data_IF_033555893909
#
_entry.id   IF_033555893909
#
_cell.length_a   1.000
_cell.length_b   1.000
_cell.length_c   1.000
_cell.angle_alpha   90.00
_cell.angle_beta   90.00
_cell.angle_gamma   90.00
#
_symmetry.space_group_name_H-M   'P 1'
#
loop_
_entity.id
_entity.type
_entity.pdbx_description
1 polymer ?
#
# COMPACT_ATOMS: atom_id res chain seq x y z
N UNK A 1 -3.31 36.49 -37.65
CA UNK A 1 -3.26 37.26 -36.23
C UNK A 1 -3.03 36.44 -35.23
N UNK A 2 -4.45 35.40 -35.58
CA UNK A 2 -4.98 34.57 -34.89
C UNK A 2 -3.79 33.53 -34.64
N UNK A 3 -2.91 32.67 -35.28
CA UNK A 3 -1.59 31.43 -35.04
C UNK A 3 -1.09 32.40 -33.99
N UNK A 4 -0.54 34.04 -34.29
CA UNK A 4 0.64 34.12 -33.14
C UNK A 4 -0.22 34.51 -31.92
N UNK A 5 -1.43 34.95 -32.19
CA UNK A 5 -2.12 34.92 -30.68
C UNK A 5 -2.23 33.84 -29.95
N UNK A 6 -2.56 32.36 -30.67
CA UNK A 6 -1.99 31.31 -29.92
C UNK A 6 -0.66 30.67 -29.48
N UNK A 7 0.15 30.90 -30.50
CA UNK A 7 1.22 30.94 -30.12
C UNK A 7 1.78 31.43 -28.92
N UNK A 8 1.63 32.80 -28.49
CA UNK A 8 1.91 33.61 -27.23
C UNK A 8 1.07 32.79 -26.26
N UNK A 9 0.17 32.60 -25.92
CA UNK A 9 -0.98 31.76 -25.02
C UNK A 9 -0.06 30.43 -24.09
N UNK A 10 0.51 30.26 -25.82
CA UNK A 10 1.06 28.82 -25.45
C UNK A 10 2.10 28.31 -24.93
N UNK A 11 3.30 29.72 -25.45
CA UNK A 11 4.67 29.61 -24.94
C UNK A 11 4.24 30.36 -23.22
N UNK A 12 3.32 31.39 -23.18
CA UNK A 12 3.61 31.97 -22.03
C UNK A 12 2.69 30.37 -20.65
N UNK A 13 1.82 29.70 -21.12
CA UNK A 13 1.56 28.70 -20.35
C UNK A 13 2.67 27.51 -20.00
N UNK A 14 3.27 27.18 -20.93
CA UNK A 14 4.39 26.89 -20.99
C UNK A 14 5.68 27.48 -19.81
N UNK A 15 6.15 28.79 -19.93
CA UNK A 15 6.98 29.21 -18.84
C UNK A 15 6.34 29.16 -17.84
N UNK A 16 5.13 29.44 -17.18
CA UNK A 16 4.33 29.80 -16.31
C UNK A 16 4.57 28.29 -15.61
N UNK A 17 4.25 26.92 -16.50
CA UNK A 17 4.70 25.56 -15.74
C UNK A 17 6.13 25.20 -15.56
N UNK A 18 6.91 25.80 -16.15
CA UNK A 18 8.25 25.53 -16.32
C UNK A 18 8.98 25.84 -14.83
N UNK A 19 7.85 27.29 -14.66
CA UNK A 19 9.17 28.10 -13.91
C UNK A 19 8.46 28.46 -12.75
N UNK A 20 7.30 28.32 -12.39
CA UNK A 20 5.80 28.54 -11.29
C UNK A 20 5.82 27.21 -10.84
N UNK A 21 6.47 25.86 -10.44
CA UNK A 21 5.39 24.34 -9.95
C UNK A 21 4.95 24.72 -8.84
N UNK A 22 5.04 25.35 -7.86
CA UNK A 22 4.66 25.84 -6.77
C UNK A 22 2.71 26.52 -6.76
N UNK A 23 2.31 26.76 -8.13
CA UNK A 23 1.15 27.62 -8.42
C UNK A 23 0.56 26.20 -9.02
N UNK A 24 0.32 25.14 -9.40
CA UNK A 24 -0.26 24.07 -9.62
C UNK A 24 -0.85 22.93 -8.71
N UNK A 25 -1.93 22.74 -8.78
CA UNK A 25 -2.34 21.99 -7.68
C UNK A 25 -1.44 20.72 -7.27
N UNK A 26 -1.10 20.64 -6.11
CA UNK A 26 -0.44 19.09 -5.88
C UNK A 26 -0.92 18.09 -6.39
N UNK A 27 -0.14 16.95 -7.11
CA UNK A 27 -1.03 16.10 -7.40
C UNK A 27 -0.71 15.04 -6.30
N UNK A 28 -2.32 15.31 -5.18
CA UNK A 28 -2.17 14.58 -4.05
C UNK A 28 -1.42 13.13 -4.62
N UNK A 29 -0.36 12.98 -4.30
CA UNK A 29 0.14 11.08 -4.37
C UNK A 29 -1.08 10.09 -3.78
N UNK A 30 -1.80 9.98 -4.58
CA UNK A 30 -3.09 8.79 -4.11
C UNK A 30 -1.63 7.62 -3.55
N UNK A 31 -1.77 7.42 -1.86
CA UNK A 31 -0.79 6.84 -1.79
C UNK A 31 -1.24 5.16 -2.38
N UNK A 32 0.01 4.22 -3.06
CA UNK A 32 -0.08 3.22 -3.33
C UNK A 32 -0.92 2.40 -2.09
N UNK A 33 -2.16 1.83 -2.49
CA UNK A 33 -2.59 0.99 -1.20
C UNK A 33 -1.89 -0.20 -1.65
N UNK A 34 -1.19 -0.26 -1.07
CA UNK A 34 -0.02 -1.76 -1.05
C UNK A 34 -1.06 -2.84 -0.26
N UNK A 35 -1.01 -4.17 -0.87
CA UNK A 35 -1.99 -4.54 -0.47
C UNK A 35 -1.23 -5.57 0.18
N UNK A 36 -0.67 -5.29 1.68
CA UNK A 36 0.02 -5.91 2.76
C UNK A 36 -1.23 -7.35 3.30
N UNK A 37 -0.38 -8.20 3.31
CA UNK A 37 -0.81 -9.16 4.84
C UNK A 37 -1.03 -8.63 5.93
N UNK A 38 -2.05 -9.03 6.77
CA UNK A 38 -1.96 -8.98 8.21
C UNK A 38 -0.28 -9.09 8.86
N UNK A 39 0.52 -9.71 8.29
CA UNK A 39 1.68 -10.30 8.67
C UNK A 39 2.75 -9.09 8.12
N UNK A 40 2.16 -8.28 7.24
CA UNK A 40 3.11 -7.80 6.58
C UNK A 40 4.52 -7.64 5.29
N UNK A 41 4.04 -8.34 5.04
CA UNK A 41 4.46 -9.45 3.83
C UNK A 41 3.61 -8.76 2.23
N UNK A 42 4.28 -8.37 1.34
CA UNK A 42 3.43 -8.50 -0.09
C UNK A 42 2.66 -9.47 -0.18
N UNK A 43 1.24 -9.09 -1.32
CA UNK A 43 0.72 -10.45 -1.69
C UNK A 43 1.22 -11.07 -2.49
N UNK A 44 1.99 -10.77 -2.96
CA UNK A 44 2.85 -11.44 -4.54
C UNK A 44 3.78 -12.52 -3.20
N UNK A 45 3.77 -13.05 -2.47
CA UNK A 45 4.60 -13.38 -2.12
C UNK A 45 3.71 -15.03 -1.11
N UNK A 46 2.38 -15.07 -1.52
CA UNK A 46 1.63 -16.03 -1.66
C UNK A 46 0.99 -16.77 -2.94
N UNK A 47 0.91 -17.49 -2.67
CA UNK A 47 0.79 -19.07 -3.95
C UNK A 47 -0.85 -18.90 -3.96
N UNK A 48 -1.43 -19.98 -5.05
CA UNK A 48 -2.68 -19.70 -5.10
C UNK A 48 -3.55 -20.69 -3.64
N UNK A 49 -3.03 -21.45 -2.96
CA UNK A 49 -3.83 -21.90 -2.13
C UNK A 49 -3.39 -21.08 -0.54
N UNK A 50 -2.90 -20.01 -0.84
CA UNK A 50 -3.21 -18.48 0.23
C UNK A 50 -1.46 -18.90 0.98
N UNK A 51 -0.73 -19.73 0.63
CA UNK A 51 0.35 -19.73 1.97
C UNK A 51 1.87 -19.00 1.43
N UNK A 52 2.00 -18.42 2.14
CA UNK A 52 3.07 -17.31 2.37
C UNK A 52 4.69 -18.08 2.09
N UNK A 53 5.27 -17.63 1.52
CA UNK A 53 6.78 -18.22 0.91
C UNK A 53 7.80 -16.55 1.42
N UNK A 54 7.06 -16.01 2.21
CA UNK A 54 8.60 -14.90 2.87
C UNK A 54 8.72 -15.50 4.44
N UNK A 55 9.89 -15.18 4.99
CA UNK A 55 10.42 -15.27 6.29
C UNK A 55 9.84 -14.16 6.84
N UNK A 56 9.99 -14.16 8.36
CA UNK A 56 9.75 -13.19 9.41
C UNK A 56 10.99 -13.18 10.14
N UNK A 57 11.37 -12.45 10.79
CA UNK A 57 12.72 -12.25 12.03
C UNK A 57 12.19 -12.02 13.25
N UNK A 58 12.44 -12.99 13.84
CA UNK A 58 11.60 -13.14 15.22
C UNK A 58 12.67 -13.17 15.92
N UNK A 59 12.17 -12.59 17.57
CA UNK A 59 13.23 -12.51 18.74
C UNK A 59 13.57 -14.13 19.11
N UNK A 60 14.65 -14.30 19.27
CA UNK A 60 15.13 -15.93 19.82
C UNK A 60 15.72 -15.56 21.12
N UNK A 61 15.33 -16.56 22.06
CA UNK A 61 15.28 -16.18 23.61
C UNK A 61 16.24 -17.54 23.97
N UNK A 62 17.18 -17.21 24.87
CA UNK A 62 17.98 -19.09 25.91
C UNK A 62 17.51 -18.32 26.83
N UNK A 63 17.35 -19.38 27.97
CA UNK A 63 17.14 -19.12 29.86
C UNK A 63 16.19 -17.79 29.88
N UNK A 64 15.37 -17.31 28.93
CA UNK A 64 14.46 -15.91 29.48
C UNK A 64 15.67 -14.81 29.00
N UNK A 65 16.57 -14.70 28.56
CA UNK A 65 17.21 -13.88 27.91
C UNK A 65 17.70 -14.06 26.71
N UNK A 66 17.24 -12.49 25.98
CA UNK A 66 17.41 -12.04 24.94
C UNK A 66 18.56 -12.54 23.85
N UNK A 67 18.88 -13.70 22.88
CA UNK A 67 20.23 -13.51 22.54
C UNK A 67 20.57 -13.93 20.70
N UNK A 68 19.17 -12.70 19.92
CA UNK A 68 19.36 -12.41 18.66
C UNK A 68 17.86 -12.71 17.89
N UNK A 69 17.91 -12.55 16.88
CA UNK A 69 16.84 -12.84 16.04
C UNK A 69 17.50 -13.64 15.17
N UNK A 70 16.15 -14.80 14.90
CA UNK A 70 15.90 -15.72 13.62
C UNK A 70 15.15 -15.37 12.53
N UNK A 71 15.39 -16.01 11.49
CA UNK A 71 14.43 -16.28 10.77
C UNK A 71 13.32 -17.35 10.23
N UNK A 72 12.17 -17.03 10.48
CA UNK A 72 11.51 -18.43 10.24
C UNK A 72 10.81 -18.00 9.10
N UNK A 73 9.90 -19.42 8.44
CA UNK A 73 8.59 -18.78 7.38
C UNK A 73 7.85 -18.22 7.92
N UNK A 74 7.03 -17.35 7.47
CA UNK A 74 5.84 -16.85 7.35
C UNK A 74 4.82 -18.21 7.48
N UNK A 75 4.19 -18.15 8.66
CA UNK A 75 3.34 -19.58 9.14
C UNK A 75 2.01 -18.75 8.81
N UNK A 76 1.44 -17.50 8.07
CA UNK A 76 0.53 -16.89 7.65
C UNK A 76 0.21 -17.35 6.50
N UNK A 77 -1.55 -17.53 6.64
CA UNK A 77 -2.55 -18.12 5.14
C UNK A 77 -3.11 -16.90 4.65
N UNK A 78 -3.07 -16.16 3.12
CA UNK A 78 -4.18 -15.49 2.64
C UNK A 78 -5.11 -16.29 2.74
N UNK A 79 -6.57 -15.59 3.10
CA UNK A 79 -7.60 -15.84 2.19
C UNK A 79 -7.70 -15.77 0.72
N UNK A 80 -8.44 -16.88 0.33
CA UNK A 80 -8.24 -17.17 -0.94
C UNK A 80 -10.37 -17.11 -1.75
N UNK A 81 -10.78 -17.50 -0.76
CA UNK A 81 -12.21 -17.78 -0.43
C UNK A 81 -12.80 -16.88 -1.54
N UNK A 82 -14.55 -16.70 -1.47
CA UNK A 82 -15.50 -15.89 -2.10
C UNK A 82 -15.52 -14.50 -1.54
N UNK A 83 -15.75 -13.37 -1.76
CA UNK A 83 -15.42 -12.15 -1.19
C UNK A 83 -16.55 -12.60 0.77
N UNK A 84 -15.42 -11.89 1.48
CA UNK A 84 -16.16 -11.91 2.81
C UNK A 84 -17.67 -11.35 2.92
N UNK A 85 -18.64 -11.96 4.02
CA UNK A 85 -19.80 -10.85 3.65
C UNK A 85 -19.34 -9.80 4.21
N UNK A 86 -20.13 -8.76 3.88
CA UNK A 86 -20.25 -7.40 4.29
C UNK A 86 -20.22 -7.38 5.88
N UNK A 87 -19.28 -6.73 6.85
CA UNK A 87 -20.09 -6.67 7.94
C UNK A 87 -21.19 -5.59 8.66
N UNK A 88 -22.12 -6.06 8.58
CA UNK A 88 -22.94 -5.31 9.50
C UNK A 88 -22.89 -5.73 10.82
N UNK A 89 -23.48 -4.59 11.69
CA UNK A 89 -23.58 -4.35 13.24
C UNK A 89 -24.97 -5.03 13.39
N UNK A 90 -24.75 -6.23 13.87
CA UNK A 90 -26.06 -6.68 15.22
C UNK A 90 -25.85 -6.45 16.20
N UNK A 91 -27.01 -5.44 17.11
CA UNK A 91 -26.91 -5.42 18.72
C UNK A 91 -26.95 -6.80 19.55
N UNK A 92 -25.96 -6.09 20.44
CA UNK A 92 -26.32 -7.56 21.25
C UNK A 92 -27.62 -7.72 21.74
N UNK A 93 -28.04 -9.30 21.67
CA UNK A 93 -29.43 -9.39 22.21
C UNK A 93 -29.44 -9.58 23.73
N UNK A 94 -30.05 -8.48 24.46
CA UNK A 94 -30.02 -8.33 26.17
C UNK A 94 -31.26 -9.03 26.22
N UNK A 95 -31.61 -10.18 27.54
CA UNK A 95 -32.52 -10.58 27.52
C UNK A 95 -33.41 -9.55 28.21
#
# INVERSE_FOLDING_TARGET
>A
MELIIGAVILLVGILIGRFLPGLGRQRRSVAQVQPVCGCGHASSFHDEKGRCHADNQVARWDGGSWVGTESVPCSCQKYTGPEPLPAFYAPEITE
#
